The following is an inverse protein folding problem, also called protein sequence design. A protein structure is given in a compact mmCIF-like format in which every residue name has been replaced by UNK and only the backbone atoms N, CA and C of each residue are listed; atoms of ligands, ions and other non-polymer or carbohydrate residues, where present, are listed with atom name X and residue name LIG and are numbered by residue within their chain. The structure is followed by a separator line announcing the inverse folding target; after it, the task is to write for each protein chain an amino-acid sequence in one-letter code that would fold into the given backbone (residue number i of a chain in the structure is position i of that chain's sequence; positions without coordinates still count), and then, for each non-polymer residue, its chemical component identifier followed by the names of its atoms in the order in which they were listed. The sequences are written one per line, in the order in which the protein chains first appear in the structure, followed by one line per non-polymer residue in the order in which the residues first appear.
data_IF_857490377004
#
_entry.id   IF_857490377004
#
_cell.length_a   1.000
_cell.length_b   1.000
_cell.length_c   1.000
_cell.angle_alpha   90.00
_cell.angle_beta   90.00
_cell.angle_gamma   90.00
#
_symmetry.space_group_name_H-M   'P 1'
#
loop_
_entity.id
_entity.type
_entity.pdbx_description
1 polymer ?
#
# COMPACT_ATOMS: atom_id res chain seq x y z
N UNK A 1 1.81 20.26 -3.98
CA UNK A 1 1.97 19.45 -2.87
C UNK A 1 1.78 17.77 -3.58
N UNK A 2 2.82 17.24 -3.49
CA UNK A 2 3.78 16.25 -3.88
C UNK A 2 3.87 15.29 -2.71
N UNK A 3 3.18 14.79 -1.99
CA UNK A 3 3.83 13.92 -0.55
C UNK A 3 2.53 12.43 -0.81
N UNK A 4 3.47 11.37 -1.03
CA UNK A 4 3.64 9.87 -0.10
C UNK A 4 1.78 9.41 -0.90
N UNK A 5 1.14 9.30 -2.41
CA UNK A 5 0.64 8.34 -2.72
C UNK A 5 0.76 6.66 -2.58
N UNK A 6 2.53 6.62 -2.09
CA UNK A 6 3.49 5.64 -2.19
C UNK A 6 2.96 4.94 -1.02
N UNK A 7 3.00 5.70 0.39
CA UNK A 7 2.29 4.84 1.53
C UNK A 7 1.07 4.40 1.92
N UNK A 8 0.19 5.12 1.02
CA UNK A 8 -1.09 4.69 0.92
C UNK A 8 -1.16 3.62 0.45
N UNK A 9 -0.69 3.22 -0.81
CA UNK A 9 -0.66 2.06 -1.50
C UNK A 9 -0.12 0.58 -0.69
N UNK A 10 0.43 0.87 0.45
CA UNK A 10 1.54 -0.83 0.73
C UNK A 10 0.36 -0.56 1.74
N UNK A 11 -0.39 0.27 3.04
CA UNK A 11 -1.18 0.20 4.20
C UNK A 11 -2.68 -0.60 3.17
N UNK A 12 -2.94 -0.20 2.26
CA UNK A 12 -4.21 -0.61 1.30
C UNK A 12 -4.17 -2.45 1.19
N UNK A 13 -2.81 -1.78 0.56
CA UNK A 13 -2.65 -3.85 0.33
C UNK A 13 -2.62 -5.01 1.82
N UNK A 14 -2.01 -4.54 2.43
CA UNK A 14 -1.86 -5.12 4.04
C UNK A 14 -3.43 -5.56 4.67
N UNK A 15 -4.54 -4.14 4.61
CA UNK A 15 -6.07 -4.00 4.95
C UNK A 15 -6.49 -5.20 4.09
N UNK A 16 -6.89 -4.88 2.34
CA UNK A 16 -7.03 -5.85 1.89
C UNK A 16 -6.67 -7.30 2.11
N UNK A 17 -5.57 -7.52 2.78
CA UNK A 17 -4.85 -9.21 2.99
C UNK A 17 -5.98 -9.37 4.11
N UNK A 18 -5.82 -8.59 5.13
CA UNK A 18 -6.14 -9.00 6.22
C UNK A 18 -7.49 -8.90 6.86
N UNK A 19 -8.59 -8.12 5.59
CA UNK A 19 -9.89 -8.85 5.43
C UNK A 19 -10.20 -10.15 5.51
N UNK A 20 -9.73 -10.73 4.76
CA UNK A 20 -10.04 -12.18 4.38
C UNK A 20 -10.41 -13.02 5.59
N UNK A 21 -9.25 -12.82 7.12
CA UNK A 21 -9.41 -14.13 7.73
C UNK A 21 -10.07 -13.27 9.01
N UNK A 22 -10.80 -12.49 9.05
CA UNK A 22 -11.59 -11.97 10.67
C UNK A 22 -13.31 -11.68 9.75
N UNK A 23 -13.45 -12.08 8.81
CA UNK A 23 -14.74 -11.86 7.98
C UNK A 23 -16.00 -12.69 8.37
N UNK A 24 -15.23 -13.78 9.46
CA UNK A 24 -16.19 -14.67 9.29
C UNK A 24 -17.19 -14.77 10.52
N UNK A 25 -17.03 -13.74 11.24
CA UNK A 25 -17.35 -14.05 13.21
C UNK A 25 -17.79 -12.68 13.34
N UNK A 26 -17.30 -11.32 12.70
CA UNK A 26 -18.28 -9.75 12.83
C UNK A 26 -19.27 -9.34 12.07
N UNK A 27 -20.18 -8.69 12.44
CA UNK A 27 -21.35 -8.05 11.83
C UNK A 27 -21.10 -7.32 11.09
N UNK A 28 -20.08 -6.69 11.60
CA UNK A 28 -19.18 -5.65 10.60
C UNK A 28 -18.03 -5.69 10.67
N UNK A 29 -17.27 -5.92 9.15
CA UNK A 29 -15.86 -6.91 8.41
C UNK A 29 -14.88 -5.20 9.50
N UNK A 30 -15.20 -4.23 9.55
CA UNK A 30 -14.61 -3.39 9.26
C UNK A 30 -14.58 -2.84 11.17
N UNK A 31 -15.14 -3.59 12.15
CA UNK A 31 -14.71 -2.79 13.04
C UNK A 31 -13.85 -4.00 13.60
N UNK A 32 -12.55 -4.09 13.13
CA UNK A 32 -11.52 -5.20 13.93
C UNK A 32 -11.49 -4.63 15.21
N UNK A 33 -11.33 -5.55 16.32
CA UNK A 33 -10.63 -5.64 17.75
C UNK A 33 -9.33 -5.21 18.20
N UNK A 34 -8.71 -4.79 18.53
CA UNK A 34 -7.86 -4.48 19.01
C UNK A 34 -7.31 -5.90 19.06
N UNK A 35 -5.82 -6.12 18.63
CA UNK A 35 -4.63 -7.10 18.74
C UNK A 35 -4.59 -7.42 19.86
N UNK A 36 -4.48 -6.69 20.54
CA UNK A 36 -3.28 -6.46 21.83
C UNK A 36 -4.01 -5.46 23.36
N UNK A 37 -3.89 -5.91 24.63
CA UNK A 37 -4.37 -5.21 25.20
C UNK A 37 -3.00 -3.66 25.29
N UNK A 38 -2.19 -4.21 25.47
CA UNK A 38 -0.49 -3.76 25.51
C UNK A 38 0.23 -4.46 24.03
N UNK A 39 1.43 -4.13 23.87
CA UNK A 39 2.49 -4.59 23.18
C UNK A 39 3.65 -3.57 22.27
N UNK A 40 4.59 -4.12 22.08
CA UNK A 40 5.64 -3.83 21.42
C UNK A 40 6.43 -4.23 20.72
N UNK A 41 6.42 -4.09 19.39
CA UNK A 41 6.99 -4.59 18.36
C UNK A 41 8.42 -3.69 17.63
N UNK A 42 9.32 -4.12 17.60
CA UNK A 42 10.21 -3.50 16.88
C UNK A 42 10.14 -4.68 15.02
N UNK A 43 10.70 -3.97 14.25
CA UNK A 43 11.43 -4.07 12.71
C UNK A 43 12.36 -3.26 12.49
N UNK A 44 12.86 -4.62 11.60
CA UNK A 44 14.02 -3.73 10.92
C UNK A 44 13.37 -4.17 9.23
N UNK A 45 14.20 -2.96 7.94
CA UNK A 45 13.53 -2.87 7.39
C UNK A 45 14.92 -3.21 6.01
N UNK A 46 14.63 -3.91 5.05
CA UNK A 46 15.88 -4.91 4.17
C UNK A 46 15.57 -4.58 2.83
N UNK A 47 16.63 -4.23 1.90
CA UNK A 47 16.17 -4.40 0.22
C UNK A 47 16.44 -2.89 -0.09
N UNK A 48 15.16 -2.41 -0.86
CA UNK A 48 15.36 -0.84 -1.41
C UNK A 48 14.78 -0.29 -0.09
N UNK A 49 14.03 -0.74 1.42
CA UNK A 49 14.06 0.13 2.32
C UNK A 49 14.64 -0.25 3.02
N UNK A 50 15.52 0.67 3.53
CA UNK A 50 16.67 0.25 5.08
C UNK A 50 16.60 1.07 6.18
N UNK A 51 16.06 0.54 7.39
CA UNK A 51 15.84 1.16 8.56
C UNK A 51 15.00 0.40 9.67
N UNK A 52 13.98 1.06 10.66
CA UNK A 52 13.84 1.11 11.69
C UNK A 52 12.27 1.07 11.79
N UNK A 53 11.41 0.03 12.17
CA UNK A 53 10.48 0.79 13.14
C UNK A 53 10.34 0.08 14.48
N UNK A 54 9.65 0.92 15.50
CA UNK A 54 8.41 0.55 16.55
C UNK A 54 7.01 0.87 16.64
N UNK A 55 6.43 -0.44 16.40
CA UNK A 55 4.92 -0.08 16.55
C UNK A 55 4.03 -0.61 18.27
N UNK A 56 3.66 0.32 18.79
CA UNK A 56 3.24 0.55 19.96
C UNK A 56 1.70 0.40 19.99
N UNK A 57 1.14 -0.81 20.51
CA UNK A 57 -0.39 -1.01 20.86
C UNK A 57 -0.68 -1.03 22.25
N UNK A 58 -1.78 -0.18 22.51
CA UNK A 58 -2.12 0.22 23.78
C UNK A 58 -3.94 -0.37 23.74
N UNK A 59 -4.64 -0.95 24.15
CA UNK A 59 -6.06 -1.12 23.38
C UNK A 59 -6.26 -0.94 21.66
N UNK A 60 -6.91 0.17 21.47
CA UNK A 60 -7.52 0.41 20.21
C UNK A 60 -6.15 1.76 19.53
N UNK A 61 -5.87 2.14 20.98
CA UNK A 61 -4.52 3.14 20.04
C UNK A 61 -3.36 2.38 19.72
N UNK A 62 -2.83 2.57 18.39
CA UNK A 62 -1.64 2.07 17.29
C UNK A 62 -0.87 3.26 17.05
N UNK A 63 0.57 3.28 17.74
CA UNK A 63 1.15 4.08 17.12
C UNK A 63 2.59 4.01 16.46
N UNK A 64 2.95 3.83 15.59
CA UNK A 64 4.13 3.14 14.45
C UNK A 64 5.30 4.78 14.23
N UNK A 65 6.38 4.75 15.02
CA UNK A 65 7.32 5.54 15.01
C UNK A 65 8.83 4.72 13.89
N UNK A 66 8.84 5.42 12.77
CA UNK A 66 9.02 4.71 11.45
C UNK A 66 10.48 5.92 11.14
N UNK A 67 11.41 5.03 11.19
CA UNK A 67 12.55 5.89 10.16
C UNK A 67 13.51 4.67 9.17
N UNK A 68 12.98 5.24 7.87
CA UNK A 68 13.00 4.30 6.68
C UNK A 68 13.40 5.07 5.20
N UNK A 69 14.79 4.67 5.00
CA UNK A 69 15.33 5.14 3.87
C UNK A 69 14.82 4.23 2.79
N UNK A 70 14.45 4.91 1.81
CA UNK A 70 14.17 4.31 0.66
C UNK A 70 14.34 4.62 -0.62
N UNK A 71 15.76 3.43 -1.74
CA UNK A 71 16.47 3.71 -2.17
C UNK A 71 15.83 3.22 -3.73
N UNK A 72 15.48 3.76 -4.30
CA UNK A 72 14.85 3.13 -6.46
C UNK A 72 15.80 4.21 -7.12
N UNK A 73 16.71 3.01 -8.02
CA UNK A 73 17.10 3.68 -9.40
C UNK A 73 17.85 4.71 -9.25
N UNK A 74 18.67 4.93 -8.06
CA UNK A 74 19.36 6.09 -7.69
C UNK A 74 18.65 7.60 -6.93
N UNK A 75 17.51 7.30 -6.26
CA UNK A 75 16.92 8.17 -6.17
C UNK A 75 16.78 7.73 -4.74
N UNK A 76 16.73 8.55 -3.81
CA UNK A 76 16.45 8.78 -2.25
C UNK A 76 15.46 9.41 -1.89
N UNK A 77 14.75 8.64 -0.66
CA UNK A 77 13.68 9.03 0.10
C UNK A 77 13.90 8.72 1.85
N UNK A 78 14.00 9.98 2.59
CA UNK A 78 13.87 9.60 3.89
C UNK A 78 12.58 9.19 4.39
N UNK A 79 11.64 8.29 5.17
CA UNK A 79 10.12 8.45 6.05
C UNK A 79 10.88 8.73 7.57
N UNK A 80 11.01 9.52 7.70
CA UNK A 80 10.71 9.70 9.33
C UNK A 80 9.74 10.61 9.98
N UNK A 81 8.53 9.06 10.41
CA UNK A 81 7.74 9.67 11.02
C UNK A 81 6.79 8.96 11.97
N UNK A 82 5.86 9.59 12.77
CA UNK A 82 5.04 8.71 13.59
C UNK A 82 3.38 8.80 13.14
N UNK A 83 3.11 7.25 13.20
CA UNK A 83 1.75 7.34 12.65
C UNK A 83 0.95 6.88 13.61
N UNK A 84 -0.08 7.46 14.43
CA UNK A 84 -1.08 7.54 15.49
C UNK A 84 -1.94 7.08 14.89
N UNK A 85 -2.38 5.89 14.82
CA UNK A 85 -4.22 5.76 15.07
C UNK A 85 -4.74 5.27 16.05
N UNK A 86 -5.76 6.02 16.04
CA UNK A 86 -7.04 5.99 17.06
C UNK A 86 -8.52 5.51 16.19
N UNK A 87 -9.38 4.74 17.63
CA UNK A 87 -10.85 4.75 16.79
C UNK A 87 -10.98 5.77 15.81
N UNK A 88 -11.20 7.09 16.05
CA UNK A 88 -12.23 8.30 15.22
C UNK A 88 -10.90 8.43 14.12
N UNK A 89 -9.82 8.77 14.66
CA UNK A 89 -8.46 9.90 14.02
C UNK A 89 -7.42 9.03 13.37
N UNK A 90 -6.28 9.20 12.32
CA UNK A 90 -5.27 9.63 12.64
C UNK A 90 -4.29 10.00 12.41
N UNK A 91 -3.58 10.45 13.22
CA UNK A 91 -2.21 11.42 13.42
C UNK A 91 -1.08 10.98 12.85
N UNK A 92 -0.98 11.79 11.65
CA UNK A 92 0.54 11.43 11.05
C UNK A 92 1.55 12.92 11.10
N UNK A 93 2.61 12.38 12.09
CA UNK A 93 3.95 13.36 12.56
C UNK A 93 5.13 13.56 11.44
N UNK A 94 5.11 14.20 10.65
CA UNK A 94 6.36 13.99 10.11
C UNK A 94 7.41 14.73 10.77
N UNK A 95 8.34 14.18 10.91
CA UNK A 95 9.39 14.19 11.97
C UNK A 95 11.15 15.09 10.97
N UNK A 96 10.86 15.19 9.56
CA UNK A 96 11.99 15.73 9.26
C UNK A 96 11.18 17.43 9.23
N UNK A 97 9.89 17.22 8.72
CA UNK A 97 9.32 18.79 8.79
C UNK A 97 9.18 19.60 10.00
N UNK A 98 8.64 18.72 11.27
CA UNK A 98 8.19 19.39 12.60
C UNK A 98 7.26 19.39 12.04
N UNK A 99 6.16 19.02 11.01
CA UNK A 99 4.66 18.97 11.08
C UNK A 99 3.77 18.14 11.32
N UNK A 100 3.08 18.14 11.86
CA UNK A 100 1.37 17.31 11.83
C UNK A 100 0.45 17.80 11.62
N UNK A 101 -0.36 16.89 10.97
CA UNK A 101 -1.68 16.73 10.51
C UNK A 101 -2.67 15.53 11.19
N UNK A 102 -3.98 15.48 11.25
CA UNK A 102 -4.89 14.58 11.38
C UNK A 102 -5.83 14.10 10.48
N UNK A 103 -6.39 13.71 10.03
CA UNK A 103 -7.74 12.97 9.53
C UNK A 103 -8.93 12.35 10.40
N UNK A 104 -9.91 12.09 10.20
CA UNK A 104 -10.50 11.11 10.69
C UNK A 104 -9.75 9.62 10.08
N UNK A 105 -10.44 8.52 10.86
CA UNK A 105 -9.94 6.98 10.25
C UNK A 105 -10.74 6.45 9.09
N UNK A 106 -10.32 6.13 7.68
CA UNK A 106 -10.48 5.87 6.94
C UNK A 106 -11.73 4.34 7.37
N UNK A 107 -10.99 3.27 7.97
CA UNK A 107 -11.76 2.24 8.47
C UNK A 107 -12.90 2.52 9.19
N UNK A 108 -13.24 3.33 10.24
CA UNK A 108 -14.39 4.00 10.57
C UNK A 108 -15.43 4.85 9.61
N UNK A 109 -15.10 5.17 9.03
CA UNK A 109 -15.90 5.48 7.30
C UNK A 109 -16.42 4.36 7.07
N UNK A 110 -15.64 3.41 6.54
CA UNK A 110 -16.01 2.44 5.75
C UNK A 110 -16.98 1.54 7.02
N UNK A 111 -16.75 1.54 8.05
CA UNK A 111 -17.89 0.88 8.88
C UNK A 111 -19.12 1.35 9.06
N UNK A 112 -18.89 2.46 9.75
CA UNK A 112 -20.38 3.91 9.30
C UNK A 112 -21.06 3.52 7.86
N UNK A 113 -20.46 3.50 7.17
CA UNK A 113 -21.25 3.30 5.74
C UNK A 113 -21.85 2.06 5.59
N UNK A 114 -21.11 0.87 6.15
CA UNK A 114 -21.38 -0.70 6.53
C UNK A 114 -22.67 -0.74 7.32
N UNK A 115 -22.67 -0.06 8.59
CA UNK A 115 -23.51 -0.08 9.55
C UNK A 115 -24.76 0.57 8.68
N UNK A 116 -24.77 1.19 7.66
CA UNK A 116 -26.47 1.75 7.32
C UNK A 116 -27.22 1.05 6.17
N UNK A 117 -26.15 -0.28 5.76
CA UNK A 117 -26.38 -1.26 4.99
C UNK A 117 -27.90 -1.93 4.99
N UNK A 118 -28.78 -2.32 4.10
CA UNK A 118 -29.67 -3.39 4.73
C UNK A 118 -28.64 -4.71 5.11
N UNK A 119 -29.59 -5.62 5.61
CA UNK A 119 -28.85 -7.23 5.37
C UNK A 119 -28.72 -7.82 3.77
N UNK A 120 -29.39 -7.83 3.08
CA UNK A 120 -29.05 -7.91 1.72
C UNK A 120 -28.04 -7.49 0.89
N UNK A 121 -27.79 -6.19 1.62
CA UNK A 121 -26.44 -5.20 0.91
C UNK A 121 -25.69 -5.53 1.66
N UNK A 122 -25.08 -5.88 3.01
CA UNK A 122 -24.43 -6.60 3.38
C UNK A 122 -23.91 -7.89 3.25
N UNK A 123 -24.54 -8.67 2.51
CA UNK A 123 -24.40 -9.53 2.07
C UNK A 123 -24.10 -9.57 0.58
N UNK A 124 -24.21 -8.93 -0.36
CA UNK A 124 -24.00 -8.00 -1.34
C UNK A 124 -22.07 -7.68 -1.15
N UNK A 125 -22.23 -6.90 -0.40
CA UNK A 125 -20.70 -6.16 0.27
C UNK A 125 -19.72 -7.40 0.15
N UNK A 126 -20.23 -8.30 0.91
CA UNK A 126 -19.05 -9.53 2.01
C UNK A 126 -18.37 -10.72 0.27
N UNK A 127 -20.19 -10.38 -0.81
CA UNK A 127 -19.63 -12.02 -1.42
C UNK A 127 -18.46 -10.45 -2.98
N UNK A 128 -19.30 -9.08 -2.97
CA UNK A 128 -18.35 -8.53 -4.17
C UNK A 128 -17.02 -8.19 -3.34
N UNK A 129 -16.26 -7.62 -2.46
CA UNK A 129 -15.66 -7.82 -1.54
C UNK A 129 -14.43 -8.93 -2.00
N UNK A 130 -15.09 -10.33 -1.38
CA UNK A 130 -14.18 -11.49 -2.00
C UNK A 130 -13.48 -11.75 -3.47
N UNK A 131 -14.97 -11.41 -4.16
CA UNK A 131 -14.50 -11.54 -6.17
C UNK A 131 -13.50 -9.97 -6.12
N UNK A 132 -13.35 -8.77 -5.67
CA UNK A 132 -12.70 -8.13 -6.17
C UNK A 132 -11.15 -8.29 -5.49
N UNK A 133 -11.19 -9.14 -4.60
CA UNK A 133 -9.63 -9.45 -3.99
C UNK A 133 -9.69 -10.78 -4.94
N UNK A 134 -10.23 -11.91 -5.47
CA UNK A 134 -9.70 -12.46 -6.33
C UNK A 134 -9.54 -12.30 -7.53
N UNK A 135 -10.14 -11.16 -8.48
CA UNK A 135 -10.01 -10.33 -9.43
C UNK A 135 -8.90 -9.56 -9.42
N UNK A 136 -8.72 -8.88 -8.48
CA UNK A 136 -7.25 -8.27 -8.31
C UNK A 136 -5.83 -8.66 -8.54
N UNK A 137 -5.77 -10.18 -7.90
CA UNK A 137 -5.23 -10.94 -7.62
C UNK A 137 -4.65 -11.54 -9.09
N UNK A 138 -5.70 -11.58 -9.48
CA UNK A 138 -5.66 -12.26 -10.94
C UNK A 138 -4.93 -11.73 -12.18
N UNK A 139 -5.63 -9.97 -11.80
CA UNK A 139 -5.21 -8.89 -12.88
C UNK A 139 -3.52 -9.29 -12.43
N UNK A 140 -2.83 -8.99 -11.74
CA UNK A 140 -1.14 -9.00 -11.16
C UNK A 140 -0.80 -10.04 -11.51
N UNK A 141 -1.14 -11.16 -12.56
CA UNK A 141 -0.74 -12.05 -12.91
C UNK A 141 -0.21 -13.28 -11.83
N UNK A 142 -0.66 -13.00 -11.03
CA UNK A 142 -0.39 -14.21 -9.98
C UNK A 142 -1.73 -15.82 -10.03
N UNK A 143 -0.57 -16.59 -9.28
CA UNK A 143 -1.35 -17.88 -9.02
C UNK A 143 -2.58 -17.31 -8.04
N UNK A 144 -3.14 -18.27 -7.42
CA UNK A 144 -3.79 -18.41 -6.35
C UNK A 144 -3.14 -18.79 -5.09
N UNK A 145 -3.25 -17.09 -3.64
CA UNK A 145 -2.52 -17.40 -2.75
C UNK A 145 -1.93 -18.40 -1.96
N UNK A 146 -0.84 -18.99 -2.04
CA UNK A 146 -0.32 -20.05 -1.28
C UNK A 146 -0.41 -20.22 0.11
N UNK A 147 -1.24 -20.47 0.45
CA UNK A 147 -1.73 -20.53 2.49
C UNK A 147 -0.98 -21.76 3.47
N UNK A 148 -0.28 -21.05 4.15
CA UNK A 148 0.28 -22.44 4.56
C UNK A 148 0.50 -21.69 6.19
N UNK A 149 0.36 -22.73 7.26
CA UNK A 149 0.66 -22.46 8.74
C UNK A 149 2.18 -22.85 8.92
N UNK A 150 2.80 -21.62 10.00
CA UNK A 150 4.24 -22.24 10.86
C UNK A 150 4.43 -20.89 12.00
N UNK A 151 5.88 -21.08 12.24
CA UNK A 151 5.98 -20.27 13.31
C UNK A 151 7.18 -18.93 13.21
N UNK A 152 6.79 -18.18 13.66
CA UNK A 152 7.62 -17.10 13.28
C UNK A 152 8.25 -16.37 15.08
N UNK A 153 9.61 -16.10 15.36
CA UNK A 153 9.76 -15.62 17.22
C UNK A 153 8.62 -16.57 17.86
N UNK A 154 8.51 -17.39 17.99
CA UNK A 154 7.17 -18.23 18.96
C UNK A 154 6.18 -18.08 18.71
N UNK A 155 5.55 -16.99 17.77
CA UNK A 155 4.14 -17.27 17.60
C UNK A 155 3.98 -17.43 16.06
N UNK A 156 2.67 -18.27 16.68
CA UNK A 156 2.05 -19.08 15.29
C UNK A 156 1.59 -17.94 14.34
N UNK A 157 2.16 -18.50 13.04
CA UNK A 157 1.81 -17.55 11.91
C UNK A 157 0.90 -18.38 10.86
N UNK A 158 -0.09 -17.51 9.92
CA UNK A 158 -0.52 -17.70 8.99
C UNK A 158 0.66 -17.69 7.55
N UNK A 159 1.27 -18.29 6.63
CA UNK A 159 2.05 -17.85 5.85
C UNK A 159 1.03 -17.24 4.33
N UNK A 160 1.51 -15.93 4.02
CA UNK A 160 0.69 -16.41 2.58
C UNK A 160 1.26 -15.83 1.18
N UNK A 161 1.96 -16.65 0.44
CA UNK A 161 2.98 -16.47 -0.11
C UNK A 161 2.10 -16.10 -2.40
N UNK A 162 2.40 -14.65 -2.67
CA UNK A 162 1.36 -14.32 -3.52
C UNK A 162 2.17 -13.30 -4.58
N UNK A 163 1.89 -13.99 -6.06
CA UNK A 163 2.95 -12.68 -6.76
C UNK A 163 4.58 -12.63 -6.09
N UNK A 164 5.46 -13.37 -5.92
CA UNK A 164 7.27 -13.21 -5.39
C UNK A 164 7.17 -12.64 -3.94
N UNK A 165 5.93 -11.68 -3.45
CA UNK A 165 6.16 -11.88 -1.83
C UNK A 165 5.46 -13.03 -0.90
N UNK A 166 5.67 -13.11 -0.12
CA UNK A 166 5.39 -14.16 1.43
C UNK A 166 5.13 -13.11 2.50
N UNK A 167 4.09 -12.78 2.95
CA UNK A 167 3.85 -12.39 4.33
C UNK A 167 3.59 -13.50 5.66
N UNK A 168 4.14 -13.26 6.60
CA UNK A 168 3.65 -14.07 7.89
C UNK A 168 3.02 -13.22 8.74
N UNK A 169 2.05 -13.36 8.93
CA UNK A 169 0.63 -12.65 9.64
C UNK A 169 0.27 -13.30 11.07
N UNK A 170 1.20 -12.97 12.65
CA UNK A 170 0.21 -13.93 13.35
C UNK A 170 -1.14 -13.93 13.60
N UNK A 171 -1.32 -15.44 13.70
CA UNK A 171 -2.44 -15.89 13.60
C UNK A 171 -3.42 -15.10 14.31
N UNK A 172 -5.12 -14.88 14.39
CA UNK A 172 -5.96 -14.49 14.90
C UNK A 172 -5.76 -12.97 15.65
N UNK A 173 -4.24 -12.11 15.23
CA UNK A 173 -3.78 -11.43 15.63
C UNK A 173 -3.69 -9.85 14.46
N UNK A 174 -3.89 -10.92 12.91
CA UNK A 174 -4.24 -9.74 12.36
C UNK A 174 -2.57 -9.40 11.84
N UNK A 175 -1.43 -9.13 12.36
CA UNK A 175 0.01 -8.37 12.89
C UNK A 175 0.95 -9.09 11.81
N UNK A 176 1.28 -8.53 10.97
CA UNK A 176 2.53 -9.22 10.06
C UNK A 176 3.84 -9.17 10.91
N UNK A 177 4.42 -10.43 11.10
CA UNK A 177 5.74 -10.45 11.64
C UNK A 177 7.03 -10.41 11.01
N UNK A 178 6.59 -10.79 9.62
CA UNK A 178 7.49 -10.87 8.63
C UNK A 178 6.84 -10.88 7.09
N UNK A 179 7.51 -9.94 6.50
CA UNK A 179 7.77 -9.89 4.82
C UNK A 179 8.67 -9.93 3.90
N UNK A 180 8.13 -11.18 3.12
CA UNK A 180 9.67 -10.84 2.21
C UNK A 180 9.52 -11.06 0.54
N UNK A 181 10.07 -10.80 -0.52
CA UNK A 181 10.17 -10.83 -1.57
C UNK A 181 9.88 -9.53 -2.17
N UNK A 182 9.70 -9.05 -3.62
CA UNK A 182 9.65 -8.55 -4.36
C UNK A 182 8.65 -8.48 -5.42
N UNK A 183 8.07 -6.84 -5.96
CA UNK A 183 7.25 -6.99 -6.81
C UNK A 183 7.81 -6.17 -8.03
N UNK A 184 7.72 -6.43 -9.02
CA UNK A 184 8.30 -5.44 -9.99
C UNK A 184 9.91 -4.49 -9.71
N UNK A 185 10.43 -5.61 -9.43
CA UNK A 185 11.77 -5.49 -8.95
C UNK A 185 12.11 -4.25 -7.75
N UNK A 186 11.14 -4.46 -7.23
CA UNK A 186 11.62 -3.58 -6.14
C UNK A 186 11.32 -4.76 -5.01
N UNK A 187 12.67 -5.07 -4.28
CA UNK A 187 12.18 -5.48 -2.96
C UNK A 187 12.29 -5.14 -1.35
N UNK A 188 10.94 -5.53 -1.02
CA UNK A 188 10.18 -5.15 0.08
C UNK A 188 10.24 -6.17 1.24
N UNK A 189 11.75 -6.11 2.47
CA UNK A 189 12.08 -6.86 3.36
C UNK A 189 11.19 -6.19 4.59
N UNK A 190 10.18 -6.78 5.22
CA UNK A 190 9.95 -6.53 6.79
C UNK A 190 10.01 -7.44 7.18
N UNK A 191 11.24 -7.39 8.58
CA UNK A 191 11.01 -8.27 10.03
C UNK A 191 10.98 -7.95 10.90
N UNK A 192 10.21 -8.46 11.81
CA UNK A 192 10.18 -8.03 13.44
C UNK A 192 11.44 -8.54 14.03
N UNK A 193 12.03 -7.76 14.72
CA UNK A 193 13.23 -8.44 15.84
C UNK A 193 12.62 -8.55 16.86
N UNK A 194 11.73 -8.16 17.45
CA UNK A 194 11.21 -8.12 18.96
C UNK A 194 9.82 -8.27 19.31
N UNK A 195 9.40 -8.81 19.67
CA UNK A 195 7.39 -8.79 20.54
C UNK A 195 7.50 -8.89 21.51
N UNK A 196 6.89 -7.93 22.37
CA UNK A 196 6.99 -7.87 23.41
C UNK A 196 4.92 -7.50 24.05
N UNK A 197 4.34 -8.43 24.60
CA UNK A 197 3.25 -8.37 24.84
C UNK A 197 2.80 -8.25 26.38
N UNK A 198 1.62 -7.20 26.65
CA UNK A 198 0.78 -7.35 28.12
C UNK A 198 2.13 -6.22 28.62
N UNK A 199 3.38 -5.86 28.03
CA UNK A 199 3.70 -4.66 28.89
C UNK A 199 3.16 -3.16 29.28
N UNK A 200 3.88 -2.52 29.96
CA UNK A 200 3.03 -0.72 29.89
C UNK A 200 3.74 -0.22 28.61
N UNK A 201 3.04 0.67 28.26
CA UNK A 201 3.34 1.16 26.88
C UNK A 201 3.25 2.74 27.72
N UNK A 202 4.46 3.92 27.41
CA UNK A 202 4.47 5.00 27.35
C UNK A 202 3.96 6.03 26.95
N UNK A 203 3.26 6.82 27.41
CA UNK A 203 1.95 7.84 26.98
C UNK A 203 2.55 8.63 26.06
N UNK A 204 4.11 9.21 26.19
CA UNK A 204 4.67 9.94 24.84
C UNK A 204 4.77 9.02 24.04
N UNK A 205 4.66 8.00 23.69
CA UNK A 205 4.69 7.19 22.01
C UNK A 205 3.46 6.98 21.67
N UNK A 206 2.22 7.36 22.72
CA UNK A 206 1.60 7.57 21.60
C UNK A 206 0.60 8.83 21.44
N UNK A 207 1.61 9.78 21.77
CA UNK A 207 1.15 11.05 21.09
C UNK A 207 2.34 11.65 20.01
N UNK A 208 1.85 12.81 19.72
CA UNK A 208 2.92 13.86 18.74
C UNK A 208 3.91 14.61 19.87
N UNK A 209 5.72 14.01 19.42
CA UNK A 209 6.44 15.16 20.05
C UNK A 209 6.07 16.56 20.47
N UNK A 210 6.30 16.52 21.83
CA UNK A 210 6.53 17.96 22.26
C UNK A 210 6.60 19.33 21.17
N UNK A 211 6.00 20.23 20.96
CA UNK A 211 6.16 20.99 19.96
C UNK A 211 5.53 21.19 18.62
N UNK A 212 5.17 19.77 18.69
CA UNK A 212 4.79 19.74 16.44
C UNK A 212 3.37 19.24 17.18
N UNK A 213 2.44 19.94 17.23
CA UNK A 213 0.53 20.75 16.94
C UNK A 213 0.41 19.92 15.90
N UNK A 214 -0.69 18.63 15.78
CA UNK A 214 -1.34 18.09 14.66
C UNK A 214 -2.43 19.37 14.15
N UNK A 215 -2.76 19.39 13.22
CA UNK A 215 -3.49 20.70 12.44
C UNK A 215 -4.73 19.86 11.51
N UNK A 216 -6.07 19.60 11.31
CA UNK A 216 -6.72 19.48 11.04
C UNK A 216 -6.92 19.28 9.78
N UNK A 217 -6.48 18.07 8.79
CA UNK A 217 -6.77 18.41 7.26
C UNK A 217 -7.95 18.09 6.85
N UNK A 218 -8.70 19.21 6.53
CA UNK A 218 -10.12 19.03 6.29
C UNK A 218 -10.05 18.76 4.47
N UNK A 219 -9.45 18.69 3.59
CA UNK A 219 -9.55 18.12 2.57
C UNK A 219 -8.82 16.76 2.26
N UNK A 220 -8.22 16.27 2.89
CA UNK A 220 -8.09 15.08 2.62
C UNK A 220 -8.86 14.12 3.74
N UNK A 221 -9.48 14.55 4.82
CA UNK A 221 -10.93 13.96 5.56
C UNK A 221 -11.93 13.60 4.75
N UNK A 222 -12.20 14.76 3.73
CA UNK A 222 -13.49 14.78 3.01
C UNK A 222 -13.02 13.90 1.88
N UNK A 223 -11.59 14.10 1.17
CA UNK A 223 -11.66 13.01 0.44
C UNK A 223 -11.79 11.37 0.99
N UNK A 224 -11.34 11.19 2.45
CA UNK A 224 -11.74 9.65 3.19
C UNK A 224 -12.90 9.48 2.90
N UNK A 225 -13.37 10.55 3.45
CA UNK A 225 -15.31 10.10 3.50
C UNK A 225 -15.63 10.00 2.02
N UNK A 226 -15.93 10.21 0.86
CA UNK A 226 -15.88 10.31 -0.12
C UNK A 226 -15.63 8.84 -0.82
N UNK A 227 -14.42 8.36 -0.75
CA UNK A 227 -13.84 7.33 -0.70
C UNK A 227 -14.59 6.35 -0.02
N UNK A 228 -14.62 6.18 1.40
CA UNK A 228 -15.18 5.44 1.69
C UNK A 228 -16.81 4.63 1.48
N UNK A 229 -17.66 6.06 0.94
CA UNK A 229 -19.07 5.99 0.43
C UNK A 229 -18.99 5.71 -1.06
N UNK A 230 -17.28 5.59 -1.49
CA UNK A 230 -17.59 5.75 -2.91
C UNK A 230 -17.33 3.45 -2.82
N UNK A 231 -16.73 3.11 -1.74
CA UNK A 231 -16.10 1.78 -1.95
C UNK A 231 -17.27 1.07 -1.52
N UNK A 232 -18.31 1.40 -0.55
CA UNK A 232 -19.30 0.61 -0.57
C UNK A 232 -20.05 1.08 -1.91
N UNK A 233 -20.28 2.04 -2.22
CA UNK A 233 -21.39 2.20 -2.95
C UNK A 233 -21.17 1.05 -3.95
N UNK A 234 -19.48 1.20 -4.94
CA UNK A 234 -19.48 0.20 -5.69
C UNK A 234 -19.90 -1.37 -5.38
N UNK A 235 -19.55 -1.73 -4.00
CA UNK A 235 -19.35 -3.30 -3.04
C UNK A 235 -20.57 -3.46 -3.08
N UNK A 236 -21.81 -2.57 -2.74
CA UNK A 236 -23.29 -3.15 -3.10
C UNK A 236 -23.99 -3.35 -4.23
N UNK A 237 -23.33 -2.65 -5.13
CA UNK A 237 -23.84 -2.68 -6.44
C UNK A 237 -24.34 -4.21 -6.86
N UNK A 238 -25.28 -4.58 -7.47
CA UNK A 238 -25.98 -5.43 -8.02
C UNK A 238 -25.06 -5.94 -9.12
N UNK A 239 -24.66 -5.21 -9.62
CA UNK A 239 -23.90 -5.27 -11.01
C UNK A 239 -22.59 -5.56 -11.04
N UNK A 240 -21.65 -5.19 -9.65
CA UNK A 240 -20.50 -4.47 -9.85
C UNK A 240 -20.07 -5.84 -10.37
N UNK A 241 -19.80 -7.51 -10.48
CA UNK A 241 -19.48 -8.56 -11.14
C UNK A 241 -18.88 -7.35 -12.94
N UNK A 242 -20.31 -7.14 -13.21
CA UNK A 242 -21.02 -7.05 -14.88
C UNK A 242 -19.73 -6.18 -15.21
N UNK A 243 -19.56 -4.67 -13.95
CA UNK A 243 -19.00 -3.73 -14.87
C UNK A 243 -17.57 -3.40 -14.38
N UNK A 244 -17.26 -4.40 -13.10
CA UNK A 244 -15.75 -4.99 -13.39
C UNK A 244 -15.01 -5.50 -14.62
N UNK A 245 -15.79 -6.46 -14.90
CA UNK A 245 -15.29 -6.92 -15.94
C UNK A 245 -15.15 -6.18 -17.45
N UNK A 246 -16.05 -5.08 -17.60
CA UNK A 246 -16.24 -4.39 -19.07
C UNK A 246 -15.48 -3.10 -18.56
N UNK A 247 -15.15 -3.24 -17.59
CA UNK A 247 -13.34 -1.67 -17.23
C UNK A 247 -12.70 -2.75 -17.57
N UNK A 248 -12.50 -4.06 -17.16
CA UNK A 248 -11.06 -4.81 -17.11
C UNK A 248 -10.39 -4.79 -18.74
N UNK A 249 -11.98 -5.54 -19.53
CA UNK A 249 -11.87 -5.73 -20.67
C UNK A 249 -11.25 -4.31 -21.97
N UNK A 250 -12.24 -3.10 -21.53
CA UNK A 250 -11.91 -1.92 -22.09
C UNK A 250 -10.22 -1.52 -21.64
N UNK A 251 -9.61 -0.87 -20.05
CA UNK A 251 -8.24 -2.01 -20.10
C UNK A 251 -7.43 -2.21 -20.79
N UNK A 252 -8.02 -3.86 -21.21
CA UNK A 252 -7.00 -4.75 -21.81
C UNK A 252 -7.17 -4.34 -23.50
N UNK A 253 -8.25 -3.76 -24.13
CA UNK A 253 -8.36 -3.20 -25.39
C UNK A 253 -7.54 -1.78 -25.23
N UNK A 254 -7.17 -0.68 -24.45
CA UNK A 254 -6.63 0.45 -24.37
C UNK A 254 -5.27 -0.32 -24.83
N UNK A 255 -4.88 -1.21 -23.74
CA UNK A 255 -2.96 -1.37 -22.85
C UNK A 255 -2.84 -2.06 -24.85
N UNK A 256 -3.42 -2.60 -25.75
CA UNK A 256 -2.97 -3.69 -26.69
C UNK A 256 -3.52 -1.80 -27.65
N UNK A 257 -4.36 -1.20 -27.75
CA UNK A 257 -4.01 -0.15 -28.69
C UNK A 257 -2.66 1.00 -28.93
N UNK A 258 -2.51 1.05 -27.45
CA UNK A 258 -1.11 1.68 -26.81
C UNK A 258 0.16 1.13 -27.96
N UNK A 259 -0.04 0.22 -26.92
CA UNK A 259 1.31 -0.80 -27.77
C UNK A 259 1.33 -1.00 -29.01
N UNK A 260 0.40 -1.25 -29.79
CA UNK A 260 0.17 -1.48 -31.36
C UNK A 260 0.70 -0.23 -32.05
N UNK A 261 0.37 1.29 -31.34
CA UNK A 261 1.24 2.87 -31.64
C UNK A 261 2.13 2.89 -31.20
N UNK A 262 2.83 2.50 -30.14
CA UNK A 262 4.30 2.33 -29.53
C UNK A 262 5.09 1.84 -30.77
N UNK A 263 4.64 -0.02 -31.03
CA UNK A 263 5.71 -0.56 -32.28
C UNK A 263 5.09 0.20 -33.60
N UNK A 264 4.23 0.58 -34.15
CA UNK A 264 4.60 1.50 -34.92
C UNK A 264 5.17 2.94 -35.03
N UNK A 265 5.52 3.61 -33.98
CA UNK A 265 6.10 4.43 -33.70
C UNK A 265 7.74 4.06 -33.78
N UNK A 266 8.01 3.32 -33.30
CA UNK A 266 9.58 2.57 -33.62
C UNK A 266 9.66 2.16 -34.95
N UNK A 267 8.44 1.21 -35.37
CA UNK A 267 9.09 1.00 -36.91
C UNK A 267 9.01 2.30 -38.27
N UNK A 268 8.47 3.31 -37.74
CA UNK A 268 8.66 4.83 -38.51
C UNK A 268 10.10 5.33 -37.94
N UNK A 269 10.45 5.32 -36.78
CA UNK A 269 11.68 5.98 -36.63
C UNK A 269 12.84 5.37 -36.85
N UNK A 270 12.61 3.91 -37.14
CA UNK A 270 13.35 3.07 -37.36
C UNK A 270 14.07 3.01 -39.04
N UNK A 271 12.94 3.68 -40.00
CA UNK A 271 13.32 3.91 -41.32
C UNK A 271 13.95 5.30 -41.72
N UNK A 272 13.98 6.03 -41.04
CA UNK A 272 14.13 7.83 -41.23
C UNK A 272 15.68 7.68 -40.94
N UNK A 273 16.92 6.69 -40.54
CA UNK A 273 18.45 7.03 -40.50
C UNK A 273 18.60 6.99 -42.19
N UNK A 274 18.59 7.82 -42.56
CA UNK A 274 19.87 8.37 -44.04
C UNK A 274 20.78 7.35 -43.80
N UNK A 275 21.04 6.47 -44.84
CA UNK A 275 22.81 6.30 -44.55
C UNK A 275 23.71 6.87 -45.51
N UNK A 276 23.98 7.77 -44.78
CA UNK A 276 25.15 8.52 -45.83
C UNK A 276 26.09 8.78 -45.13
N UNK A 277 27.33 8.63 -44.33
CA UNK A 277 28.46 9.63 -43.97
C UNK A 277 29.83 9.10 -43.79
N UNK A 278 30.63 9.24 -44.04
CA UNK A 278 31.86 8.74 -43.72
C UNK A 278 32.25 8.54 -42.40
N UNK A 279 33.29 7.67 -42.15
CA UNK A 279 34.18 7.39 -40.71
C UNK A 279 34.85 8.97 -40.55
N UNK A 280 34.87 9.68 -39.71
CA UNK A 280 35.97 10.73 -39.52
C UNK A 280 35.97 10.05 -37.52
N UNK A 281 37.43 9.85 -37.73
CA UNK A 281 38.16 9.85 -36.21
C UNK A 281 38.02 11.47 -35.28
N UNK A 282 37.24 10.67 -33.99
CA UNK A 282 36.65 11.95 -33.06
C UNK A 282 36.25 11.44 -31.92
N UNK A 283 37.04 10.94 -31.05
CA UNK A 283 36.52 10.43 -29.96
C UNK A 283 35.97 11.63 -28.95
N UNK A 284 34.61 11.69 -28.67
CA UNK A 284 33.58 12.12 -27.93
C UNK A 284 32.31 11.52 -27.82
N UNK A 285 32.06 11.52 -26.00
CA UNK A 285 31.01 10.65 -25.41
C UNK A 285 29.68 11.33 -25.60
N UNK A 286 28.68 10.11 -26.36
CA UNK A 286 27.46 9.80 -26.89
C UNK A 286 26.57 9.41 -25.71
N UNK A 287 26.94 8.18 -24.57
CA UNK A 287 26.21 7.56 -23.46
C UNK A 287 25.25 8.52 -22.91
N UNK A 288 25.46 9.93 -22.63
CA UNK A 288 24.69 10.96 -22.00
C UNK A 288 23.17 11.42 -22.35
N UNK A 289 23.11 11.24 -23.65
CA UNK A 289 21.58 11.85 -24.32
C UNK A 289 20.32 10.79 -24.16
N UNK A 290 21.07 9.54 -24.61
CA UNK A 290 19.94 8.65 -24.53
C UNK A 290 18.53 8.18 -22.80
N UNK A 291 19.72 8.33 -21.90
CA UNK A 291 19.55 8.27 -20.45
C UNK A 291 18.49 9.74 -20.13
N UNK A 292 19.00 10.48 -20.39
CA UNK A 292 18.31 12.03 -20.45
C UNK A 292 17.16 11.81 -21.11
N UNK A 293 16.88 11.70 -22.33
CA UNK A 293 16.03 11.41 -22.69
C UNK A 293 14.80 10.24 -22.49
N UNK A 294 15.15 9.09 -21.82
CA UNK A 294 13.93 8.25 -21.65
C UNK A 294 13.75 8.89 -20.17
N UNK A 295 14.34 9.54 -19.52
CA UNK A 295 14.33 10.00 -17.72
C UNK A 295 12.79 11.02 -18.24
N UNK A 296 13.21 11.75 -19.16
CA UNK A 296 12.15 12.97 -20.06
C UNK A 296 10.94 12.44 -20.11
N UNK A 297 10.94 11.18 -20.94
CA UNK A 297 9.79 10.52 -21.16
C UNK A 297 8.91 9.97 -19.86
N UNK A 298 9.53 9.52 -19.16
CA UNK A 298 8.99 8.38 -17.81
C UNK A 298 8.91 9.80 -16.81
N UNK A 299 9.20 10.98 -16.95
CA UNK A 299 8.70 12.35 -16.06
C UNK A 299 7.27 12.34 -16.90
N UNK A 300 6.83 12.77 -18.30
CA UNK A 300 6.23 12.71 -19.14
C UNK A 300 4.85 11.95 -18.79
N UNK A 301 4.75 10.91 -18.43
CA UNK A 301 4.18 9.71 -18.41
C UNK A 301 3.71 9.43 -16.95
N UNK A 302 4.40 10.09 -15.90
CA UNK A 302 3.98 10.33 -14.72
C UNK A 302 3.27 11.07 -14.19
N UNK A 303 2.34 12.29 -15.02
CA UNK A 303 2.39 13.39 -14.67
C UNK A 303 3.28 13.98 -13.24
N UNK A 304 4.43 14.27 -13.41
CA UNK A 304 5.25 15.15 -12.22
C UNK A 304 5.17 16.59 -12.62
#
# INVERSE_FOLDING_TARGET
MRFSRVCLATAALAVMLGLAAVAAAADNPFKMPPPFKSAIINYSYSGNQQGQSTVYFKGDTRAEHKKVVTKILGFGSEDNSIIITEPQRVTTVDLGKNEAYYTGNYITYLAQEYDKLSPAEKKRVKKNAEQMGGNFLAAMGGSKPQVSQGTFLNHPVEIVKVMGLTSYTWKGKGVVLKQEGGIMGMQMNLTATQVRTGVPIPADKLAPPPGIKPVFNQEADNQQRQMAKQVMDMLKDPDFGKKQSQAMQDASRQAKEAQAQQHAAQQQAGKSAPASGQPQDGSQSQSGDMVQEGLNAAKKLLNW
#
